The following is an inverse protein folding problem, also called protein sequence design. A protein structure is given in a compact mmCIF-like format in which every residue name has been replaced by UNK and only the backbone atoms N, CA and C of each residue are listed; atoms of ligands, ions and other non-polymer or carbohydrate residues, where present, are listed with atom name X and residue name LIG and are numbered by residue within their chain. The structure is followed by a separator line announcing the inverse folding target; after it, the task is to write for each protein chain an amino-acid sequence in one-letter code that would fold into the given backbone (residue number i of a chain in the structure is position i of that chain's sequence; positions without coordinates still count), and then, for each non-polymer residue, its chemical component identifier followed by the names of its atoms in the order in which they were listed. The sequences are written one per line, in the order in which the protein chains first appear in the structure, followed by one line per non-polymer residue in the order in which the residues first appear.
data_IF_423094676533
#
_entry.id   IF_423094676533
#
_cell.length_a   1.000
_cell.length_b   1.000
_cell.length_c   1.000
_cell.angle_alpha   90.00
_cell.angle_beta   90.00
_cell.angle_gamma   90.00
#
_symmetry.space_group_name_H-M   'P 1'
#
loop_
_entity.id
_entity.type
_entity.pdbx_description
1 polymer ?
#
# COMPACT_ATOMS: atom_id res chain seq x y z
N UNK A 1 2.80 6.02 1.72
CA UNK A 1 2.83 7.31 1.54
C UNK A 1 2.11 8.24 0.15
N UNK A 2 2.00 7.62 -1.16
CA UNK A 2 1.59 7.93 -2.09
C UNK A 2 0.08 8.68 -1.55
N UNK A 3 -0.49 7.33 -1.72
CA UNK A 3 -2.10 7.94 -1.21
C UNK A 3 -2.30 8.85 -0.28
N UNK A 4 -1.55 8.69 0.67
CA UNK A 4 -1.63 10.05 1.40
C UNK A 4 -1.08 11.64 0.95
N UNK A 5 -0.28 11.49 -0.06
CA UNK A 5 -0.04 12.66 -0.82
C UNK A 5 -0.93 12.81 -1.87
N UNK A 6 -1.94 11.97 -2.58
CA UNK A 6 -2.96 12.31 -3.26
C UNK A 6 -4.09 12.82 -2.32
N UNK A 7 -4.55 12.36 -0.98
CA UNK A 7 -5.67 12.38 -0.14
C UNK A 7 -5.28 13.62 0.68
N UNK A 8 -4.38 13.76 1.27
CA UNK A 8 -4.38 14.78 2.12
C UNK A 8 -2.55 15.38 2.66
N UNK A 9 -2.03 15.50 1.67
CA UNK A 9 -0.82 16.23 0.99
C UNK A 9 -0.43 17.14 2.44
N UNK A 10 -1.23 17.45 3.18
CA UNK A 10 -0.86 18.59 4.48
C UNK A 10 -0.38 17.78 5.70
N UNK A 11 -0.47 16.35 5.50
CA UNK A 11 -0.49 15.76 6.20
C UNK A 11 1.48 14.96 6.28
N UNK A 12 1.53 15.16 4.82
CA UNK A 12 2.90 14.36 4.36
C UNK A 12 4.16 15.09 4.46
N UNK A 13 5.05 15.27 5.69
CA UNK A 13 6.51 16.34 5.24
C UNK A 13 7.60 15.26 4.37
N UNK A 14 7.45 16.04 3.73
CA UNK A 14 8.38 15.48 2.18
C UNK A 14 9.64 15.27 2.60
N UNK A 15 9.92 16.38 3.49
CA UNK A 15 11.42 16.61 4.11
C UNK A 15 12.04 15.65 4.77
N UNK A 16 10.98 14.52 5.58
CA UNK A 16 11.27 14.17 6.29
C UNK A 16 11.10 12.46 6.13
N UNK A 17 11.00 12.30 4.70
CA UNK A 17 10.57 11.11 4.14
C UNK A 17 12.27 10.21 4.27
N UNK A 18 12.43 9.40 4.81
CA UNK A 18 13.45 8.12 4.89
C UNK A 18 13.23 6.56 3.93
N UNK A 19 14.00 6.12 3.45
CA UNK A 19 13.74 4.77 3.38
C UNK A 19 14.94 4.09 4.41
N UNK A 20 14.05 2.85 4.31
CA UNK A 20 14.89 2.11 5.37
C UNK A 20 14.10 0.65 5.57
N UNK A 21 14.33 -0.28 5.70
CA UNK A 21 13.76 -1.84 6.47
C UNK A 21 14.75 -2.37 5.71
N UNK A 22 15.21 -3.93 6.80
CA UNK A 22 15.75 -5.07 5.78
C UNK A 22 14.49 -6.03 5.93
N UNK A 23 15.37 -6.81 4.78
CA UNK A 23 14.80 -8.07 4.24
C UNK A 23 15.77 -9.22 4.67
N UNK A 24 14.88 -10.53 5.01
CA UNK A 24 15.67 -11.81 5.23
C UNK A 24 16.48 -12.15 4.36
N UNK A 25 17.45 -12.58 4.20
CA UNK A 25 18.68 -13.26 3.03
C UNK A 25 19.18 -14.47 3.81
N UNK A 26 18.65 -15.33 3.60
CA UNK A 26 18.06 -15.89 1.97
C UNK A 26 16.50 -15.37 2.52
N UNK A 27 15.53 -15.24 1.32
CA UNK A 27 14.38 -14.88 1.57
C UNK A 27 13.21 -16.25 2.43
N UNK A 28 13.30 -16.16 3.54
CA UNK A 28 12.47 -17.72 4.21
C UNK A 28 11.19 -16.99 4.18
N UNK A 29 9.90 -17.70 3.29
CA UNK A 29 8.88 -17.60 3.76
C UNK A 29 8.15 -17.57 5.24
N UNK A 30 7.65 -16.50 6.24
CA UNK A 30 6.72 -17.06 7.25
C UNK A 30 7.74 -16.40 8.18
N UNK A 31 9.19 -16.11 7.84
CA UNK A 31 9.62 -15.43 9.28
C UNK A 31 9.30 -14.58 9.40
N UNK A 32 9.23 -14.35 10.81
CA UNK A 32 8.65 -13.15 12.32
C UNK A 32 9.56 -12.52 12.50
N UNK A 33 10.22 -11.44 12.18
CA UNK A 33 11.41 -10.40 12.77
C UNK A 33 10.86 -9.66 13.75
N UNK A 34 11.38 -9.12 14.77
CA UNK A 34 11.30 -7.99 15.70
C UNK A 34 10.71 -6.64 14.98
N UNK A 35 10.37 -5.73 15.00
CA UNK A 35 10.20 -4.36 14.00
C UNK A 35 11.43 -3.45 14.56
N UNK A 36 12.06 -3.67 15.26
CA UNK A 36 13.38 -2.70 15.73
C UNK A 36 14.46 -3.41 15.16
N UNK A 37 14.30 -4.60 15.02
CA UNK A 37 15.50 -5.68 13.66
C UNK A 37 15.47 -4.88 12.68
N UNK A 38 14.27 -4.77 12.52
CA UNK A 38 13.94 -4.60 10.67
C UNK A 38 14.01 -2.93 10.59
N UNK A 39 13.84 -2.01 11.06
CA UNK A 39 13.90 -0.70 10.51
C UNK A 39 14.79 0.02 12.08
N UNK A 40 15.69 0.61 11.70
CA UNK A 40 16.26 1.69 12.53
C UNK A 40 15.55 3.05 12.42
N UNK A 41 14.51 3.72 11.71
CA UNK A 41 14.21 4.85 11.57
C UNK A 41 12.63 5.09 11.73
N UNK A 42 11.97 3.54 11.27
CA UNK A 42 10.09 3.28 11.31
C UNK A 42 10.31 2.94 9.72
N UNK A 43 10.15 2.73 8.52
CA UNK A 43 9.98 3.37 7.54
C UNK A 43 10.47 1.62 7.19
N UNK A 44 9.47 0.84 6.50
CA UNK A 44 10.09 -0.48 5.82
C UNK A 44 9.42 0.03 4.29
N UNK A 45 10.59 -0.09 3.82
CA UNK A 45 10.60 -0.06 2.06
C UNK A 45 10.89 1.22 1.60
N UNK A 46 10.43 2.30 0.69
CA UNK A 46 11.07 2.96 -0.29
C UNK A 46 10.46 4.20 -0.34
N UNK A 47 9.99 5.15 0.66
CA UNK A 47 9.19 5.89 1.08
C UNK A 47 9.51 7.46 -0.35
N UNK A 48 10.57 7.45 0.04
CA UNK A 48 11.13 8.39 -1.16
C UNK A 48 10.66 8.50 -2.70
N UNK A 49 10.79 7.33 -3.15
CA UNK A 49 9.66 7.37 -4.78
C UNK A 49 8.16 7.73 -4.40
N UNK A 50 7.63 8.02 -3.19
CA UNK A 50 6.45 8.30 -3.31
C UNK A 50 5.86 9.50 -3.96
N UNK A 51 4.65 9.69 -4.75
CA UNK A 51 4.24 11.22 -5.33
C UNK A 51 2.53 10.72 -5.33
N UNK A 52 2.39 11.97 -5.59
CA UNK A 52 0.70 12.18 -5.66
C UNK A 52 0.32 11.38 -6.86
N UNK A 53 0.75 11.20 -8.24
CA UNK A 53 -0.18 11.01 -9.32
C UNK A 53 0.25 8.98 -8.99
N UNK A 54 0.77 8.48 -8.71
CA UNK A 54 0.88 7.27 -7.86
C UNK A 54 -0.29 6.82 -6.89
N UNK A 55 -0.26 7.70 -6.11
CA UNK A 55 -1.56 7.36 -5.13
C UNK A 55 -2.76 7.83 -5.86
N UNK A 56 -3.37 8.80 -6.69
CA UNK A 56 -4.14 8.87 -7.50
C UNK A 56 -4.55 7.65 -8.04
N UNK A 57 -3.77 7.46 -9.01
CA UNK A 57 -3.94 5.98 -9.48
C UNK A 57 -4.27 4.68 -8.77
N UNK A 58 -3.43 4.22 -7.48
CA UNK A 58 -4.03 3.62 -6.55
C UNK A 58 -5.17 3.94 -5.78
N UNK A 59 -5.93 5.05 -5.86
CA UNK A 59 -7.27 5.31 -5.28
C UNK A 59 -8.29 5.05 -6.45
N UNK A 60 -8.46 5.38 -7.26
CA UNK A 60 -9.07 5.34 -8.45
C UNK A 60 -9.19 3.36 -9.05
N UNK A 61 -8.15 3.35 -8.68
CA UNK A 61 -8.15 1.15 -8.85
C UNK A 61 -9.04 0.89 -7.74
N UNK A 62 -8.51 1.28 -6.56
CA UNK A 62 -8.98 0.82 -5.58
C UNK A 62 -10.72 1.03 -5.58
N UNK A 63 -11.09 1.99 -4.97
CA UNK A 63 -12.28 2.73 -5.56
C UNK A 63 -13.23 2.09 -6.18
N UNK A 64 -12.96 2.34 -7.98
CA UNK A 64 -13.52 1.53 -8.87
C UNK A 64 -13.78 -0.60 -8.57
N UNK A 65 -12.36 -0.94 -8.50
CA UNK A 65 -12.68 -2.12 -8.01
C UNK A 65 -13.72 -2.61 -6.64
N UNK A 66 -13.42 -1.85 -5.82
CA UNK A 66 -14.52 -2.25 -4.93
C UNK A 66 -16.14 -2.01 -4.84
N UNK A 67 -16.02 -0.94 -5.80
CA UNK A 67 -17.58 -0.23 -6.35
C UNK A 67 -18.42 -1.26 -7.10
N UNK A 68 -17.45 -1.82 -8.01
CA UNK A 68 -18.02 -2.97 -9.16
C UNK A 68 -18.36 -4.33 -8.03
N UNK A 69 -17.32 -4.47 -7.04
CA UNK A 69 -17.97 -5.89 -6.36
C UNK A 69 -18.94 -5.56 -5.51
N UNK A 70 -19.24 -4.16 -5.25
CA UNK A 70 -20.20 -3.79 -4.03
C UNK A 70 -21.65 -3.77 -5.19
N UNK A 71 -21.46 -3.46 -6.21
CA UNK A 71 -22.92 -3.74 -7.14
C UNK A 71 -23.16 -4.86 -7.55
N UNK A 72 -22.09 -6.16 -8.16
CA UNK A 72 -22.06 -7.19 -8.19
C UNK A 72 -23.01 -8.23 -7.14
N UNK A 73 -22.14 -7.43 -5.99
CA UNK A 73 -23.05 -8.44 -4.35
C UNK A 73 -24.57 -7.98 -4.36
N UNK A 74 -24.83 -6.34 -4.76
CA UNK A 74 -25.75 -6.33 -4.51
C UNK A 74 -27.06 -6.70 -5.91
N UNK A 75 -26.66 -6.63 -7.15
CA UNK A 75 -27.32 -7.63 -8.17
C UNK A 75 -27.63 -9.25 -7.88
N UNK A 76 -26.92 -10.09 -7.05
CA UNK A 76 -27.13 -10.93 -7.06
C UNK A 76 -25.16 -11.63 -7.96
N UNK A 77 -24.94 -13.05 -7.15
CA UNK A 77 -24.12 -13.52 -7.48
C UNK A 77 -24.88 -15.32 -8.15
N UNK A 78 -24.27 -15.20 -9.19
CA UNK A 78 -24.51 -16.59 -10.01
C UNK A 78 -23.21 -17.45 -10.33
N UNK A 79 -23.21 -19.01 -10.13
CA UNK A 79 -22.38 -19.50 -10.26
C UNK A 79 -22.26 -20.03 -11.49
N UNK A 80 -21.15 -20.10 -12.62
CA UNK A 80 -21.40 -20.57 -14.23
C UNK A 80 -20.33 -21.73 -13.99
N UNK A 81 -20.96 -23.26 -14.35
CA UNK A 81 -19.96 -24.10 -15.05
C UNK A 81 -19.15 -23.85 -15.66
N UNK A 82 -17.95 -24.99 -15.61
CA UNK A 82 -17.02 -24.62 -16.44
C UNK A 82 -17.21 -24.25 -18.23
#
# INVERSE_FOLDING_TARGET
TSLMMHLAPHLVRNDRLTDDGLSVEPAVPGVVALFHERSEQGPIGFASYANAETGQALFDSAVGGLTQAVSALYEGIGFRGL
#
